data_IF_524770173433
#
_entry.id   IF_524770173433
#
_cell.length_a   1.000
_cell.length_b   1.000
_cell.length_c   1.000
_cell.angle_alpha   90.00
_cell.angle_beta   90.00
_cell.angle_gamma   90.00
#
_symmetry.space_group_name_H-M   'P 1'
#
loop_
_entity.id
_entity.type
_entity.pdbx_description
1 polymer ?
#
# COMPACT_ATOMS: atom_id res chain seq x y z
N UNK A 1 -9.40 16.84 14.11
CA UNK A 1 -10.08 16.43 12.83
C UNK A 1 -10.55 14.79 13.25
N UNK A 2 -9.55 13.76 13.56
CA UNK A 2 -9.83 12.26 13.35
C UNK A 2 -11.20 12.51 14.48
N UNK A 3 -11.41 12.65 15.88
CA UNK A 3 -11.88 12.63 16.62
C UNK A 3 -13.35 13.61 16.85
N UNK A 4 -13.59 14.08 15.94
CA UNK A 4 -14.63 15.05 15.00
C UNK A 4 -15.84 14.42 13.93
N UNK A 5 -14.52 13.49 13.03
CA UNK A 5 -14.92 12.56 12.13
C UNK A 5 -15.87 11.35 12.99
N UNK A 6 -14.65 10.57 13.55
CA UNK A 6 -15.45 9.55 15.01
C UNK A 6 -16.73 9.53 15.32
N UNK A 7 -16.70 10.65 15.94
CA UNK A 7 -18.05 11.26 17.42
C UNK A 7 -19.11 11.73 16.41
N UNK A 8 -18.85 11.67 14.51
CA UNK A 8 -19.83 12.82 13.87
C UNK A 8 -20.58 11.02 13.09
N UNK A 9 -19.35 10.56 12.68
CA UNK A 9 -19.88 9.60 11.55
C UNK A 9 -18.65 7.95 12.52
N UNK A 10 -19.73 7.42 13.17
CA UNK A 10 -18.71 6.60 13.90
C UNK A 10 -18.53 5.32 13.12
N UNK A 11 -19.18 4.81 12.17
CA UNK A 11 -19.38 3.43 10.97
C UNK A 11 -17.76 3.91 10.09
N UNK A 12 -17.69 5.34 9.81
CA UNK A 12 -16.21 5.44 9.03
C UNK A 12 -15.05 4.99 9.62
N UNK A 13 -14.19 4.06 8.88
CA UNK A 13 -13.23 3.69 9.34
C UNK A 13 -12.13 4.60 8.92
N UNK A 14 -11.41 5.39 9.81
CA UNK A 14 -10.16 5.80 9.22
C UNK A 14 -9.34 5.08 9.14
N UNK A 15 -8.40 4.90 8.08
CA UNK A 15 -7.28 4.44 7.15
C UNK A 15 -6.88 5.25 6.68
N UNK A 16 -5.56 5.78 7.38
CA UNK A 16 -4.81 7.82 6.61
C UNK A 16 -3.78 7.68 7.54
N UNK A 17 -3.25 8.60 6.88
CA UNK A 17 -1.77 8.88 7.26
C UNK A 17 -0.58 7.77 6.58
N UNK A 18 0.11 8.02 5.95
CA UNK A 18 1.58 7.14 5.54
C UNK A 18 2.42 7.32 6.62
N UNK A 19 3.42 6.46 6.92
CA UNK A 19 4.12 6.43 7.84
C UNK A 19 4.96 7.66 7.95
N UNK A 20 5.79 8.00 6.59
CA UNK A 20 6.15 9.59 6.32
C UNK A 20 5.50 10.51 7.05
N UNK A 21 3.92 11.06 7.10
CA UNK A 21 3.68 11.69 7.37
C UNK A 21 3.58 11.91 8.95
N UNK A 22 3.29 10.24 9.26
CA UNK A 22 3.01 10.26 11.00
C UNK A 22 4.86 10.72 11.45
N UNK A 23 5.67 10.34 11.08
CA UNK A 23 7.03 10.51 11.02
C UNK A 23 7.24 12.25 11.30
N UNK A 24 6.80 13.06 10.18
CA UNK A 24 6.96 14.42 10.46
C UNK A 24 5.78 15.24 12.02
N UNK A 25 4.83 14.59 11.74
CA UNK A 25 4.12 14.88 12.54
C UNK A 25 4.67 14.35 13.90
N UNK A 26 5.58 13.39 14.33
CA UNK A 26 5.62 13.68 15.83
C UNK A 26 6.90 14.28 15.70
N UNK A 27 7.63 14.57 14.58
CA UNK A 27 8.83 15.53 15.12
C UNK A 27 8.28 17.12 15.03
N UNK A 28 7.52 17.58 13.75
CA UNK A 28 7.02 18.52 14.45
C UNK A 28 6.16 19.42 15.69
N UNK A 29 5.57 18.23 16.45
CA UNK A 29 4.88 18.00 17.68
C UNK A 29 5.83 17.93 18.69
N UNK A 30 6.96 17.45 18.60
CA UNK A 30 7.93 17.26 19.31
C UNK A 30 7.83 15.93 20.17
N UNK A 31 6.87 14.83 19.76
CA UNK A 31 6.72 13.86 20.88
C UNK A 31 7.19 12.31 20.36
N UNK A 32 7.58 11.63 21.11
CA UNK A 32 8.22 9.98 20.45
C UNK A 32 7.47 9.48 19.43
N UNK A 33 7.75 8.93 18.69
CA UNK A 33 6.85 8.35 17.67
C UNK A 33 5.86 7.51 18.53
N UNK A 34 5.89 6.57 19.43
CA UNK A 34 4.61 6.10 19.98
C UNK A 34 3.81 6.89 20.56
N UNK A 35 4.12 8.27 21.31
CA UNK A 35 3.33 9.06 21.73
C UNK A 35 2.19 9.78 20.54
N UNK A 36 3.31 9.55 19.59
CA UNK A 36 2.27 10.05 18.51
C UNK A 36 1.22 9.21 17.86
N UNK A 37 1.92 8.06 17.76
CA UNK A 37 0.71 7.04 17.08
C UNK A 37 -0.13 6.83 18.21
N UNK A 38 -0.07 6.65 19.84
CA UNK A 38 -1.23 6.43 20.47
C UNK A 38 -2.02 7.57 20.38
N UNK A 39 -1.36 8.76 20.54
CA UNK A 39 -2.41 9.92 20.64
C UNK A 39 -3.46 10.10 19.38
N UNK A 40 -3.14 9.55 18.13
CA UNK A 40 -3.60 9.62 17.22
C UNK A 40 -4.64 8.72 16.66
N UNK A 41 -4.37 7.41 17.25
CA UNK A 41 -5.30 6.11 17.80
C UNK A 41 -6.48 6.74 18.38
N UNK A 42 -5.51 7.27 20.09
CA UNK A 42 -6.64 7.90 21.11
C UNK A 42 -7.96 8.72 20.27
N UNK A 43 -7.12 9.49 19.43
CA UNK A 43 -8.05 10.48 18.65
C UNK A 43 -9.23 9.78 17.59
N UNK A 44 -8.94 8.60 17.13
CA UNK A 44 -10.04 7.96 16.54
C UNK A 44 -9.17 7.45 15.17
N UNK A 45 -7.68 7.16 14.92
CA UNK A 45 -7.14 7.01 13.61
C UNK A 45 -7.11 5.37 13.63
N UNK A 46 -7.85 4.48 13.13
CA UNK A 46 -8.26 3.09 13.34
C UNK A 46 -7.32 2.19 12.81
N UNK A 47 -6.38 2.53 11.86
CA UNK A 47 -5.09 2.08 11.27
C UNK A 47 -4.35 3.07 10.04
N UNK A 48 -3.20 2.13 9.46
CA UNK A 48 -2.25 2.99 8.81
C UNK A 48 -2.32 2.33 7.38
N UNK A 49 -2.05 2.79 6.44
CA UNK A 49 -1.75 2.78 5.06
C UNK A 49 -0.12 2.30 4.87
N UNK A 50 0.33 1.05 4.22
CA UNK A 50 1.76 1.05 3.75
C UNK A 50 2.31 2.08 3.17
N UNK A 51 1.46 2.89 2.62
CA UNK A 51 2.08 4.21 2.08
C UNK A 51 3.02 4.88 2.08
N UNK A 52 4.11 5.43 1.44
CA UNK A 52 5.60 5.66 2.04
C UNK A 52 6.77 4.85 1.66
N UNK A 53 6.10 3.15 1.58
CA UNK A 53 7.58 1.98 1.45
C UNK A 53 8.49 2.53 0.26
N UNK A 54 7.57 2.58 -0.71
CA UNK A 54 8.22 2.25 -2.06
C UNK A 54 8.52 1.13 -2.33
N UNK A 55 10.26 1.22 -2.20
CA UNK A 55 11.71 -0.14 -1.60
C UNK A 55 11.89 0.81 -0.97
N UNK A 56 12.03 -0.39 0.11
CA UNK A 56 12.28 -0.70 1.56
C UNK A 56 14.07 -0.67 1.40
N UNK A 57 15.07 -0.06 0.79
CA UNK A 57 16.63 0.08 0.42
C UNK A 57 16.95 1.09 0.52
N UNK A 58 17.98 1.22 1.18
CA UNK A 58 18.04 2.96 1.44
C UNK A 58 18.98 3.40 0.44
N UNK A 59 19.78 2.48 -0.51
CA UNK A 59 20.12 2.96 -1.75
C UNK A 59 18.91 3.69 -2.70
N UNK A 60 18.12 2.75 -2.96
CA UNK A 60 16.80 3.16 -3.62
C UNK A 60 15.98 4.55 -3.15
N UNK A 61 16.21 4.71 -1.91
CA UNK A 61 15.55 5.76 -1.26
C UNK A 61 16.59 6.87 -1.42
N UNK A 62 17.80 7.12 -1.80
CA UNK A 62 18.36 7.89 -1.82
C UNK A 62 18.30 8.32 -3.32
N UNK A 63 18.37 7.67 -4.43
CA UNK A 63 17.68 8.05 -5.65
C UNK A 63 16.44 8.39 -5.85
N UNK A 64 15.13 8.18 -5.32
CA UNK A 64 13.93 8.40 -5.80
C UNK A 64 13.54 10.17 -4.70
N UNK A 65 13.78 9.97 -4.09
CA UNK A 65 13.57 10.94 -3.12
C UNK A 65 14.77 11.78 -2.40
N UNK A 66 14.95 13.11 -1.83
CA UNK A 66 15.76 13.90 -1.52
C UNK A 66 14.90 13.73 0.18
N UNK A 67 15.56 13.71 1.10
CA UNK A 67 15.12 13.52 2.63
C UNK A 67 13.42 12.46 2.91
N UNK A 68 13.45 11.84 1.55
CA UNK A 68 12.58 10.44 2.09
C UNK A 68 13.35 9.42 3.42
N UNK A 69 12.22 9.35 4.19
CA UNK A 69 12.58 8.55 5.49
C UNK A 69 13.56 7.65 4.79
N UNK A 70 14.20 6.65 6.04
CA UNK A 70 14.86 5.59 5.62
C UNK A 70 14.37 4.40 6.04
N UNK A 71 14.58 3.44 5.45
CA UNK A 71 14.02 1.75 5.99
C UNK A 71 13.62 1.53 7.10
N UNK A 72 14.59 1.53 8.00
CA UNK A 72 14.31 1.49 10.03
C UNK A 72 12.89 2.65 9.94
N UNK A 73 13.24 3.59 9.96
CA UNK A 73 12.03 4.61 9.77
C UNK A 73 10.89 4.14 9.48
N UNK A 74 10.70 3.64 8.44
CA UNK A 74 9.69 3.52 7.80
C UNK A 74 8.56 1.71 8.79
N UNK A 75 9.95 0.63 8.98
CA UNK A 75 9.63 -0.51 9.47
C UNK A 75 9.23 0.39 11.10
N UNK A 76 9.88 1.19 11.79
CA UNK A 76 9.30 1.21 13.23
C UNK A 76 8.26 2.05 13.36
N UNK A 77 7.35 2.98 12.44
CA UNK A 77 6.07 3.67 12.68
C UNK A 77 5.24 1.74 12.52
N UNK A 78 5.49 1.23 11.43
CA UNK A 78 4.56 -0.39 11.80
C UNK A 78 4.96 -0.93 13.22
N UNK A 79 5.67 -0.86 13.51
CA UNK A 79 6.31 -1.70 14.33
C UNK A 79 5.51 -1.23 15.58
N UNK A 80 6.08 0.06 16.01
CA UNK A 80 4.71 0.45 16.97
C UNK A 80 3.49 0.58 17.05
N UNK A 81 3.18 1.11 16.05
CA UNK A 81 1.51 0.64 15.73
C UNK A 81 1.42 -0.59 15.61
N UNK A 82 1.84 -1.89 15.34
CA UNK A 82 1.47 -2.83 15.95
C UNK A 82 1.09 -3.07 17.25
N UNK A 83 2.47 -3.02 18.16
CA UNK A 83 2.95 -3.03 19.61
C UNK A 83 1.43 -2.45 20.27
N UNK A 84 0.74 -0.78 19.46
CA UNK A 84 -0.01 -0.37 20.03
C UNK A 84 -1.27 -1.38 19.89
N UNK A 85 -1.73 -2.12 18.98
CA UNK A 85 -3.20 -2.92 18.46
C UNK A 85 -3.14 -2.47 17.19
N UNK A 86 -2.75 -1.16 16.48
CA UNK A 86 -3.11 -0.83 15.55
C UNK A 86 -2.33 -1.35 14.22
N UNK A 87 -3.44 -1.82 13.34
CA UNK A 87 -3.47 -2.79 12.12
C UNK A 87 -3.15 -1.64 10.86
N UNK A 88 -2.10 -2.32 10.34
CA UNK A 88 -1.62 -1.42 9.01
C UNK A 88 -1.52 -2.56 7.62
N UNK A 89 -1.43 -1.83 6.95
CA UNK A 89 -0.68 -2.61 5.20
C UNK A 89 0.74 -2.56 5.41
N UNK A 90 0.83 -3.35 4.18
CA UNK A 90 2.19 -3.25 3.74
C UNK A 90 2.52 -3.02 2.46
N UNK A 91 3.13 -2.37 1.52
CA UNK A 91 2.90 -2.24 0.04
C UNK A 91 4.78 -1.70 -0.59
N UNK A 92 4.76 -2.00 -2.01
CA UNK A 92 5.50 -2.39 -2.97
C UNK A 92 5.15 -1.26 -4.00
N UNK A 93 5.78 -0.19 -4.24
CA UNK A 93 6.11 0.48 -5.22
C UNK A 93 7.03 -0.02 -6.47
N UNK A 94 7.28 -0.55 -7.55
CA UNK A 94 8.33 -1.00 -8.08
C UNK A 94 8.02 -0.43 -9.61
N UNK A 95 9.48 -0.96 -10.72
CA UNK A 95 9.20 -0.54 -11.67
C UNK A 95 9.85 0.38 -12.05
N UNK A 96 10.41 1.14 -11.00
CA UNK A 96 11.70 2.61 -11.33
C UNK A 96 12.91 2.38 -11.53
N UNK A 97 13.75 2.70 -10.08
CA UNK A 97 14.82 2.49 -10.38
C UNK A 97 16.06 1.32 -10.07
N UNK A 98 14.95 0.61 -8.83
CA UNK A 98 14.99 -0.64 -8.30
C UNK A 98 15.39 -2.12 -8.75
N UNK A 99 16.45 -3.10 -8.63
CA UNK A 99 16.76 -4.24 -8.82
C UNK A 99 15.59 -5.33 -8.46
N UNK A 100 16.28 -6.40 -8.95
CA UNK A 100 15.37 -7.07 -8.30
C UNK A 100 15.60 -7.62 -6.92
N UNK A 101 17.12 -7.67 -6.59
CA UNK A 101 17.42 -7.61 -5.48
C UNK A 101 16.90 -6.87 -4.56
N UNK A 102 16.78 -5.39 -4.41
CA UNK A 102 16.25 -4.56 -4.23
C UNK A 102 14.48 -5.02 -3.52
N UNK A 103 14.17 -5.71 -4.55
CA UNK A 103 12.69 -6.03 -4.22
C UNK A 103 12.72 -7.19 -3.36
N UNK A 104 13.55 -8.24 -3.35
CA UNK A 104 13.72 -8.83 -2.16
C UNK A 104 14.08 -8.64 -0.86
N UNK A 105 14.97 -7.73 -0.87
CA UNK A 105 14.92 -7.11 0.41
C UNK A 105 14.11 -6.42 1.36
N UNK A 106 13.25 -5.36 0.11
CA UNK A 106 12.08 -5.16 0.13
C UNK A 106 11.20 -6.13 1.13
N UNK A 107 10.53 -7.37 0.31
CA UNK A 107 9.99 -8.62 0.70
C UNK A 107 10.31 -9.10 2.01
N UNK A 108 11.60 -9.09 1.77
CA UNK A 108 12.47 -9.64 3.16
C UNK A 108 12.06 -8.78 4.84
N UNK A 109 12.18 -7.26 4.47
CA UNK A 109 11.77 -6.44 5.76
C UNK A 109 10.82 -6.61 5.99
N UNK A 110 9.41 -6.45 4.88
CA UNK A 110 7.93 -6.87 5.53
C UNK A 110 7.79 -8.10 6.03
N UNK A 111 8.46 -9.33 5.48
CA UNK A 111 7.93 -11.02 6.02
C UNK A 111 8.41 -10.67 7.65
N UNK A 112 9.75 -9.89 7.73
CA UNK A 112 10.49 -10.37 9.39
C UNK A 112 9.60 -9.05 10.23
N UNK A 113 8.90 -8.37 9.29
CA UNK A 113 8.53 -7.51 10.90
C UNK A 113 6.76 -8.01 11.18
N UNK A 114 6.63 -8.76 9.64
CA UNK A 114 4.99 -9.60 10.43
C UNK A 114 5.01 -10.57 11.28
N UNK A 115 6.52 -11.17 10.65
CA UNK A 115 6.96 -12.58 11.93
C UNK A 115 7.15 -12.33 13.09
N UNK A 116 7.50 -10.67 13.69
CA UNK A 116 7.75 -10.03 14.90
C UNK A 116 6.41 -9.58 15.46
N UNK A 117 5.57 -9.04 14.66
CA UNK A 117 4.14 -8.24 15.31
C UNK A 117 2.51 -9.46 14.82
N UNK A 118 2.84 -9.28 13.51
CA UNK A 118 1.75 -9.96 12.91
C UNK A 118 0.88 -8.83 12.43
N UNK A 119 0.87 -7.88 12.55
CA UNK A 119 0.27 -6.78 12.31
C UNK A 119 -0.44 -6.10 10.94
N UNK A 120 0.09 -6.67 9.76
CA UNK A 120 0.04 -6.46 8.71
C UNK A 120 -1.34 -6.87 7.97
N UNK A 121 -2.20 -6.45 7.50
CA UNK A 121 -3.50 -6.54 7.04
C UNK A 121 -3.03 -7.72 5.60
N UNK A 122 -2.79 -6.82 4.92
CA UNK A 122 -2.55 -6.66 3.56
C UNK A 122 -1.08 -6.49 2.80
N UNK A 123 -0.63 -6.71 1.72
CA UNK A 123 0.42 -6.40 0.43
C UNK A 123 -0.33 -5.89 -0.39
N UNK A 124 0.31 -4.84 -0.68
CA UNK A 124 -0.27 -3.95 -2.35
C UNK A 124 0.71 -3.78 -2.95
N UNK A 125 1.35 -4.32 -3.86
CA UNK A 125 2.06 -4.16 -5.20
C UNK A 125 1.52 -2.94 -5.99
N UNK A 126 2.29 -2.00 -6.40
CA UNK A 126 1.60 -1.62 -7.84
C UNK A 126 3.06 -1.16 -8.39
N UNK A 127 2.93 -0.82 -10.17
CA UNK A 127 4.01 0.08 -10.66
C UNK A 127 4.10 1.07 -10.50
N UNK A 128 4.89 1.98 -10.48
CA UNK A 128 5.67 3.00 -11.22
C UNK A 128 4.57 4.00 -11.97
N UNK A 129 4.28 5.00 -11.80
CA UNK A 129 3.78 5.67 -12.88
C UNK A 129 4.45 6.86 -13.60
N UNK A 130 4.94 6.78 -14.80
CA UNK A 130 6.34 8.12 -14.76
C UNK A 130 5.73 9.02 -15.00
N UNK A 131 4.76 9.56 -15.73
CA UNK A 131 4.29 10.20 -16.38
C UNK A 131 3.43 11.84 -15.24
N UNK A 132 4.41 12.85 -16.36
CA UNK A 132 4.53 14.21 -14.71
C UNK A 132 5.10 14.39 -13.75
N UNK A 133 5.86 12.76 -13.80
CA UNK A 133 6.70 13.09 -12.45
C UNK A 133 8.50 13.40 -12.16
N UNK A 134 8.92 13.98 -11.36
CA UNK A 134 9.94 14.60 -11.29
C UNK A 134 11.18 13.34 -11.41
N UNK A 135 11.37 12.68 -11.23
CA UNK A 135 11.91 11.21 -11.38
C UNK A 135 11.93 11.16 -12.57
N UNK A 136 11.10 10.49 -13.39
CA UNK A 136 11.07 10.54 -14.71
C UNK A 136 11.02 11.31 -15.77
N UNK A 137 11.36 12.73 -15.37
CA UNK A 137 11.95 14.20 -16.04
C UNK A 137 13.69 13.74 -16.00
N UNK A 138 14.28 13.06 -15.16
CA UNK A 138 15.85 12.96 -14.86
C UNK A 138 16.26 11.88 -15.70
N UNK A 139 17.23 11.93 -16.74
CA UNK A 139 17.50 10.78 -17.25
C UNK A 139 18.44 10.01 -16.76
N UNK A 140 19.20 11.06 -15.97
CA UNK A 140 20.56 10.40 -15.00
C UNK A 140 19.51 9.47 -13.77
N UNK A 141 18.96 9.46 -13.48
CA UNK A 141 18.09 8.75 -12.27
C UNK A 141 17.46 7.50 -12.53
N UNK A 142 16.25 7.93 -13.86
CA UNK A 142 15.64 6.99 -14.45
C UNK A 142 16.11 6.55 -16.04
N UNK A 143 16.32 4.64 -16.22
CA UNK A 143 16.57 4.82 -17.58
C UNK A 143 15.01 4.60 -18.66
N UNK A 144 13.92 5.00 -18.25
CA UNK A 144 12.62 4.94 -19.15
C UNK A 144 11.92 3.89 -19.64
N UNK A 145 12.30 3.07 -18.60
CA UNK A 145 11.87 1.93 -18.58
C UNK A 145 10.20 1.31 -17.63
N UNK A 146 9.26 2.13 -18.28
CA UNK A 146 7.86 1.61 -17.51
C UNK A 146 7.71 0.09 -17.16
N UNK A 147 7.60 -0.27 -15.75
CA UNK A 147 7.23 -1.90 -15.76
C UNK A 147 5.91 -2.06 -16.83
N UNK A 148 5.46 -3.15 -17.06
CA UNK A 148 4.36 -4.05 -17.97
C UNK A 148 3.45 -4.74 -17.43
N UNK A 149 2.10 -5.00 -17.71
CA UNK A 149 1.36 -5.98 -17.26
C UNK A 149 1.75 -7.44 -16.52
N UNK A 150 3.19 -7.67 -17.69
CA UNK A 150 3.79 -9.17 -16.69
C UNK A 150 4.68 -8.89 -16.11
N UNK A 151 5.52 -7.82 -15.44
CA UNK A 151 5.92 -7.91 -14.40
C UNK A 151 5.23 -7.64 -13.25
N UNK A 152 3.89 -6.98 -13.23
CA UNK A 152 3.04 -7.15 -12.59
C UNK A 152 2.82 -8.10 -12.01
N UNK A 153 2.08 -8.67 -13.02
CA UNK A 153 1.64 -10.81 -12.63
C UNK A 153 2.87 -11.23 -11.97
N UNK A 154 3.88 -11.13 -12.16
CA UNK A 154 5.22 -11.85 -12.02
C UNK A 154 5.24 -11.22 -10.24
N UNK A 155 5.54 -9.85 -10.53
CA UNK A 155 5.68 -9.42 -8.73
C UNK A 155 4.86 -9.63 -7.77
N UNK A 156 4.04 -10.07 -8.04
CA UNK A 156 2.29 -10.24 -7.24
C UNK A 156 2.43 -11.81 -7.17
N UNK A 157 2.80 -12.36 -7.87
CA UNK A 157 3.20 -14.25 -7.80
C UNK A 157 4.38 -14.60 -7.01
N UNK A 158 5.54 -13.80 -7.08
CA UNK A 158 6.81 -13.91 -6.16
C UNK A 158 6.74 -13.56 -5.01
N UNK A 159 5.96 -11.91 -4.97
CA UNK A 159 5.41 -11.87 -3.26
C UNK A 159 4.46 -12.76 -2.51
N UNK A 160 3.59 -13.18 -3.10
CA UNK A 160 2.42 -14.46 -2.83
C UNK A 160 3.06 -15.55 -2.06
N UNK A 161 4.38 -15.81 -2.71
CA UNK A 161 5.12 -17.21 -2.70
C UNK A 161 5.92 -16.74 -1.65
N UNK A 162 6.59 -15.35 -1.71
CA UNK A 162 7.71 -14.90 -0.02
C UNK A 162 7.04 -14.59 0.74
N UNK A 163 5.43 -13.81 0.53
CA UNK A 163 5.18 -13.07 1.66
C UNK A 163 4.44 -14.53 2.71
N UNK A 164 4.61 -15.65 3.02
CA UNK A 164 3.50 -16.65 3.61
C UNK A 164 2.83 -16.36 4.86
N UNK A 165 3.37 -15.26 5.46
CA UNK A 165 2.62 -14.78 6.67
C UNK A 165 1.50 -13.62 6.56
N UNK A 166 1.34 -13.36 5.34
CA UNK A 166 0.45 -12.14 5.22
C UNK A 166 -0.86 -12.88 4.46
N UNK A 167 -1.99 -12.80 4.40
CA UNK A 167 -3.18 -13.57 3.91
C UNK A 167 -3.37 -12.60 2.84
N UNK A 168 -3.75 -11.66 2.73
CA UNK A 168 -4.26 -10.24 1.72
C UNK A 168 -3.83 -9.83 0.89
N UNK A 169 -3.69 -9.59 -0.40
CA UNK A 169 -3.18 -10.00 -1.62
C UNK A 169 -3.99 -8.61 -2.80
N UNK A 170 -3.97 -7.31 -2.44
CA UNK A 170 -4.95 -6.77 -3.44
C UNK A 170 -4.73 -6.57 -4.27
N UNK A 171 -5.42 -6.10 -4.95
CA UNK A 171 -5.04 -5.66 -6.48
C UNK A 171 -4.95 -4.58 -7.21
N UNK A 172 -4.11 -3.98 -7.43
CA UNK A 172 -3.17 -2.73 -8.13
C UNK A 172 -4.28 -2.00 -9.38
N UNK A 173 -5.75 -2.16 -9.78
CA UNK A 173 -6.50 -2.30 -10.61
C UNK A 173 -6.74 -0.29 -10.78
N UNK A 174 -6.23 0.37 -9.96
CA UNK A 174 -5.82 2.06 -10.02
C UNK A 174 -4.74 2.04 -11.03
N UNK A 175 -3.82 1.29 -11.18
CA UNK A 175 -2.53 1.41 -12.09
C UNK A 175 -2.74 0.54 -13.65
N UNK A 176 -3.34 -0.97 -13.08
CA UNK A 176 -3.13 -2.12 -14.12
C UNK A 176 -4.78 -2.26 -14.87
N UNK A 177 -5.34 -1.46 -14.12
CA UNK A 177 -6.85 -1.50 -14.86
C UNK A 177 -7.75 -3.10 -14.59
N UNK A 178 -8.94 -2.99 -14.95
CA UNK A 178 -9.39 -3.96 -14.56
C UNK A 178 -9.46 -5.36 -15.35
N UNK A 179 -8.93 -5.61 -16.57
CA UNK A 179 -8.07 -7.04 -16.89
C UNK A 179 -7.09 -7.30 -16.69
N UNK A 180 -6.41 -6.50 -16.14
CA UNK A 180 -5.20 -7.31 -15.29
C UNK A 180 -5.39 -7.85 -13.91
N UNK A 181 -6.41 -6.48 -13.23
CA UNK A 181 -6.95 -7.35 -11.91
C UNK A 181 -7.98 -8.26 -11.94
N UNK A 182 -8.83 -8.90 -12.86
CA UNK A 182 -8.99 -10.01 -13.07
C UNK A 182 -8.09 -11.23 -13.08
N UNK A 183 -7.08 -10.89 -14.28
CA UNK A 183 -6.39 -11.75 -14.03
C UNK A 183 -5.33 -12.31 -12.82
N UNK A 184 -5.12 -11.23 -12.15
CA UNK A 184 -4.21 -11.61 -10.77
C UNK A 184 -4.68 -12.09 -9.96
N UNK A 185 -6.19 -12.49 -9.77
CA UNK A 185 -6.51 -13.73 -8.68
C UNK A 185 -6.30 -14.92 -9.59
N UNK A 186 -5.57 -15.33 -10.57
CA UNK A 186 -4.87 -16.14 -10.81
C UNK A 186 -3.53 -16.39 -10.11
N UNK A 187 -2.80 -14.99 -9.78
CA UNK A 187 -1.57 -14.68 -9.74
C UNK A 187 -1.59 -14.36 -7.98
N UNK A 188 -2.31 -14.45 -6.87
CA UNK A 188 -1.94 -14.63 -5.77
C UNK A 188 -2.85 -13.50 -5.21
N UNK A 189 -3.57 -12.96 -6.04
CA UNK A 189 -4.16 -11.82 -5.53
C UNK A 189 -5.67 -12.36 -5.15
N UNK A 190 -6.33 -11.99 -3.88
CA UNK A 190 -7.55 -12.10 -3.04
C UNK A 190 -8.66 -11.04 -3.13
N UNK A 191 -8.24 -9.84 -2.78
CA UNK A 191 -8.70 -8.44 -2.60
C UNK A 191 -8.51 -7.71 -4.23
N UNK A 192 -9.74 -6.96 -4.34
CA UNK A 192 -10.31 -5.77 -5.11
C UNK A 192 -9.89 -4.33 -4.58
N UNK A 193 -9.80 -4.34 -3.15
CA UNK A 193 -9.80 -3.25 -2.28
C UNK A 193 -11.42 -3.00 -2.51
N UNK A 194 -11.23 -1.62 -2.20
CA UNK A 194 -12.44 -0.59 -1.73
C UNK A 194 -13.00 0.43 -3.48
N UNK A 195 -13.81 0.46 -3.39
CA UNK A 195 -14.33 1.44 -4.88
C UNK A 195 -13.77 3.03 -4.26
N UNK A 196 -13.63 3.65 -5.33
CA UNK A 196 -12.50 5.14 -5.02
C UNK A 196 -13.55 6.09 -4.97
N UNK A 197 -14.23 7.10 -4.08
CA UNK A 197 -14.51 8.38 -4.68
C UNK A 197 -14.07 9.45 -5.10
N UNK A 198 -12.87 9.39 -5.00
CA UNK A 198 -11.31 10.21 -5.42
C UNK A 198 -10.56 9.88 -5.32
N UNK A 199 -9.29 10.12 -6.46
CA UNK A 199 -8.40 9.42 -6.29
C UNK A 199 -7.41 10.48 -7.07
N UNK A 200 -6.37 11.05 -6.80
CA UNK A 200 -5.68 12.25 -7.16
C UNK A 200 -4.11 11.64 -7.06
N UNK A 201 -3.78 10.68 -6.36
CA UNK A 201 -2.33 10.50 -6.49
C UNK A 201 -2.01 9.61 -8.07
N UNK A 202 -2.62 8.93 -8.79
CA UNK A 202 -2.14 7.98 -9.82
C UNK A 202 -2.88 8.63 -11.04
N UNK A 203 -3.92 9.77 -10.82
CA UNK A 203 -4.26 10.42 -11.88
C UNK A 203 -3.59 11.54 -12.38
N UNK A 204 -2.83 12.14 -11.33
CA UNK A 204 -2.19 12.79 -11.39
C UNK A 204 -0.65 12.65 -12.07
N UNK A 205 -0.32 11.61 -11.77
CA UNK A 205 0.73 10.40 -12.95
C UNK A 205 0.06 9.88 -13.86
N UNK A 206 -0.96 10.54 -14.42
CA UNK A 206 -1.72 10.70 -15.88
C UNK A 206 -2.40 9.58 -16.06
N UNK A 207 -2.61 8.39 -15.43
CA UNK A 207 -3.37 7.03 -15.22
C UNK A 207 -4.89 6.71 -14.04
N UNK A 208 -5.97 6.69 -14.64
CA UNK A 208 -6.86 6.50 -14.09
C UNK A 208 -8.10 5.25 -14.38
N UNK A 209 -8.27 4.95 -13.53
CA UNK A 209 -9.40 3.45 -13.85
C UNK A 209 -10.20 3.59 -12.66
N UNK A 210 -10.28 4.86 -12.05
CA UNK A 210 -11.47 5.16 -10.69
C UNK A 210 -12.85 5.11 -11.33
N UNK A 211 -13.36 6.02 -12.85
CA UNK A 211 -13.98 5.37 -13.23
C UNK A 211 -14.86 4.15 -13.74
N UNK A 212 -13.91 3.05 -13.53
CA UNK A 212 -14.08 2.12 -14.48
C UNK A 212 -14.73 1.12 -13.25
N UNK A 213 -14.18 1.08 -12.25
CA UNK A 213 -13.83 0.29 -11.34
C UNK A 213 -14.94 0.36 -10.28
N UNK A 214 -16.42 -0.28 -10.69
CA UNK A 214 -17.38 0.33 -9.76
C UNK A 214 -17.32 -1.30 -8.68
N UNK A 215 -18.41 -1.25 -7.69
CA UNK A 215 -18.67 -2.14 -7.08
C UNK A 215 -19.45 -3.51 -7.62
N UNK A 216 -19.97 -2.96 -8.82
CA UNK A 216 -21.16 -4.57 -9.94
C UNK A 216 -19.90 -5.30 -10.55
N UNK A 217 -18.94 -4.31 -10.95
CA UNK A 217 -17.94 -4.46 -12.20
C UNK A 217 -16.41 -5.37 -11.19
N UNK A 218 -16.25 -4.94 -10.11
CA UNK A 218 -15.57 -5.84 -8.85
C UNK A 218 -16.23 -7.27 -8.50
N UNK A 219 -17.34 -7.15 -8.73
CA UNK A 219 -18.51 -8.48 -8.47
C UNK A 219 -18.06 -9.07 -9.65
N UNK A 220 -17.97 -8.73 -10.92
CA UNK A 220 -18.78 -9.33 -12.00
C UNK A 220 -17.04 -9.97 -12.22
N UNK A 221 -16.21 -9.23 -12.21
CA UNK A 221 -14.58 -9.58 -12.69
C UNK A 221 -14.31 -10.83 -11.75
N UNK A 222 -14.67 -11.00 -10.27
CA UNK A 222 -14.55 -12.01 -9.59
C UNK A 222 -15.15 -13.28 -10.30
N UNK A 223 -16.31 -13.05 -9.90
CA UNK A 223 -17.53 -13.99 -10.81
C UNK A 223 -17.06 -14.90 -12.15
N UNK A 224 -16.66 -13.93 -12.94
CA UNK A 224 -16.14 -14.26 -14.20
C UNK A 224 -15.15 -14.84 -14.51
N UNK A 225 -14.26 -14.78 -13.47
CA UNK A 225 -12.66 -15.34 -12.87
C UNK A 225 -13.03 -16.46 -12.60
N UNK A 226 -14.19 -17.06 -12.19
CA UNK A 226 -14.96 -18.40 -11.14
C UNK A 226 -14.20 -18.18 -9.96
N UNK A 227 -14.19 -17.36 -8.89
CA UNK A 227 -14.12 -17.12 -7.74
C UNK A 227 -15.46 -16.54 -7.14
N UNK A 228 -15.64 -16.63 -5.53
CA UNK A 228 -16.25 -16.04 -5.51
C UNK A 228 -16.81 -14.73 -4.25
N UNK A 229 -17.09 -13.59 -5.17
CA UNK A 229 -17.11 -12.21 -4.57
C UNK A 229 -17.39 -11.80 -3.23
N UNK A 230 -17.12 -11.43 -1.95
CA UNK A 230 -16.94 -11.47 -0.69
C UNK A 230 -17.09 -9.91 -0.41
N UNK A 231 -18.11 -9.29 0.27
CA UNK A 231 -17.89 -8.39 0.51
C UNK A 231 -17.06 -8.03 2.44
N UNK A 232 -16.28 -7.25 2.48
CA UNK A 232 -14.97 -7.33 3.72
C UNK A 232 -14.83 -5.71 4.12
N UNK A 233 -14.56 -5.83 5.47
CA UNK A 233 -14.13 -4.47 6.06
C UNK A 233 -13.00 -4.53 5.47
N UNK A 234 -12.24 -3.34 6.68
CA UNK A 234 -11.01 -3.08 6.51
C UNK A 234 -10.04 -4.03 7.40
N UNK A 235 -10.53 -4.63 8.39
CA UNK A 235 -9.90 -6.07 8.78
C UNK A 235 -9.75 -6.99 8.56
N UNK A 236 -10.84 -7.31 7.13
CA UNK A 236 -10.80 -8.48 6.39
C UNK A 236 -11.80 -9.52 6.96
N UNK A 237 -12.65 -8.71 8.07
CA UNK A 237 -14.04 -9.70 8.04
C UNK A 237 -14.87 -9.95 6.98
N UNK A 238 -15.33 -10.43 7.17
CA UNK A 238 -16.36 -11.05 5.98
C UNK A 238 -17.63 -10.03 6.16
N UNK A 239 -18.53 -9.21 5.28
CA UNK A 239 -19.94 -9.07 5.68
C UNK A 239 -20.69 -9.53 5.11
N UNK A 240 -22.13 -9.79 5.98
CA UNK A 240 -22.84 -10.42 5.98
C UNK A 240 -23.68 -9.47 4.71
#
# INVERSE_FOLDING_TARGET
LFSGIRDRYPEIHQHCLSATEILYIAHISKLSLEDCIRRLHEAGLDSIPGAGAEILSDEVRDIIGFRKDRTHEWLEVHRIAHNLGVHTSATMMYGHVETIEHRLEHLEHIRNLQDETGGFTAFIAWNFQPDYTDLASDPDRWDGKKATGYDYLRTIAVSRLYLDNIKSFQASWVTQGPKIAQIGLRYGVNDFGSTMMEENVVSAAGTSHTGEMTLSEMERLIQDAGYQAVRRNTRYDILN
#
